data_IF_455532041161
#
_entry.id   IF_455532041161
#
_cell.length_a   1.000
_cell.length_b   1.000
_cell.length_c   1.000
_cell.angle_alpha   90.00
_cell.angle_beta   90.00
_cell.angle_gamma   90.00
#
_symmetry.space_group_name_H-M   'P 1'
#
loop_
_entity.id
_entity.type
_entity.pdbx_description
1 polymer ?
#
# COMPACT_ATOMS: atom_id res chain seq x y z
N UNK A 1 15.40 13.90 12.19
CA UNK A 1 16.09 12.93 11.38
C UNK A 1 15.58 11.54 10.47
N UNK A 2 14.09 11.53 10.88
CA UNK A 2 13.61 10.53 9.58
C UNK A 2 13.66 10.98 7.72
N UNK A 3 13.24 12.66 7.82
CA UNK A 3 13.26 12.86 6.23
C UNK A 3 14.73 13.04 5.83
N UNK A 4 15.59 13.63 6.48
CA UNK A 4 17.32 14.00 5.85
C UNK A 4 17.43 12.33 5.35
N UNK A 5 17.21 11.34 5.21
CA UNK A 5 17.42 9.84 5.09
C UNK A 5 17.08 9.64 4.19
N UNK A 6 16.09 10.31 2.85
CA UNK A 6 15.39 10.42 1.92
C UNK A 6 15.74 11.54 1.20
N UNK A 7 16.05 13.10 1.81
CA UNK A 7 16.14 13.82 0.71
C UNK A 7 17.63 13.88 0.33
N UNK A 8 18.78 13.06 0.58
CA UNK A 8 19.78 12.73 0.08
C UNK A 8 20.28 11.96 -0.98
N UNK A 9 21.20 11.08 -1.54
CA UNK A 9 21.55 10.22 -2.34
C UNK A 9 22.56 9.00 -1.71
N UNK A 10 22.59 9.40 -0.42
CA UNK A 10 23.31 8.47 0.41
C UNK A 10 22.49 7.03 0.16
N UNK A 11 21.66 6.49 -0.16
CA UNK A 11 21.14 5.08 -0.08
C UNK A 11 21.90 4.97 -1.67
N UNK A 12 21.32 5.71 -2.81
CA UNK A 12 22.11 5.61 -4.45
C UNK A 12 23.68 5.67 -4.28
N UNK A 13 24.36 6.12 -3.31
CA UNK A 13 25.79 6.16 -3.30
C UNK A 13 26.17 4.59 -2.82
N UNK A 14 25.46 4.15 -1.81
CA UNK A 14 25.89 2.78 -1.38
C UNK A 14 25.04 1.53 -1.68
N UNK A 15 24.17 1.88 -2.41
CA UNK A 15 23.40 0.99 -2.94
C UNK A 15 23.02 1.14 -4.54
N UNK A 16 23.80 0.51 -5.90
CA UNK A 16 24.01 1.29 -6.83
C UNK A 16 22.25 0.50 -7.62
N UNK A 17 21.88 -0.29 -6.88
CA UNK A 17 20.50 -1.03 -7.36
C UNK A 17 19.42 0.05 -7.21
N UNK A 18 19.68 0.81 -6.28
CA UNK A 18 18.14 2.46 -5.92
C UNK A 18 18.45 3.05 -7.07
N UNK A 19 17.04 3.21 -7.58
CA UNK A 19 16.98 3.93 -8.44
C UNK A 19 17.39 5.88 -7.60
N UNK A 20 18.54 6.86 -8.40
CA UNK A 20 18.42 7.78 -7.78
C UNK A 20 17.51 9.05 -8.11
N UNK A 21 16.35 8.53 -6.84
CA UNK A 21 14.97 9.53 -6.98
C UNK A 21 15.16 10.29 -6.17
N UNK A 22 15.07 11.13 -6.00
CA UNK A 22 15.71 12.50 -4.34
C UNK A 22 13.78 12.71 -4.04
N UNK A 23 13.59 12.90 -2.91
CA UNK A 23 12.67 13.48 -2.43
C UNK A 23 12.42 14.90 -3.00
N UNK A 24 11.39 15.29 -3.68
CA UNK A 24 11.07 16.58 -4.16
C UNK A 24 9.90 17.02 -3.05
N UNK A 25 10.53 18.08 -2.22
CA UNK A 25 9.79 19.01 -1.39
C UNK A 25 8.52 19.93 -2.08
N UNK A 26 9.22 20.63 -3.22
CA UNK A 26 8.17 21.46 -3.85
C UNK A 26 6.77 21.02 -4.13
N UNK A 27 6.98 19.72 -4.85
CA UNK A 27 5.75 18.96 -4.85
C UNK A 27 5.18 18.49 -3.72
N UNK A 28 5.72 17.87 -2.42
CA UNK A 28 5.16 17.59 -1.38
C UNK A 28 3.96 18.66 -1.00
N UNK A 29 4.55 20.21 -0.84
CA UNK A 29 4.04 21.43 -0.62
C UNK A 29 3.22 22.00 -1.72
N UNK A 30 2.95 21.52 -2.39
CA UNK A 30 2.66 22.58 -3.88
C UNK A 30 0.34 22.57 -3.26
N UNK A 31 0.08 21.88 -2.29
CA UNK A 31 -0.98 21.78 -1.71
C UNK A 31 -2.14 22.11 -2.83
N UNK A 32 -1.86 21.32 -3.91
CA UNK A 32 -3.29 21.50 -5.12
C UNK A 32 -4.13 20.75 -4.94
N UNK A 33 -5.16 20.85 -5.71
CA UNK A 33 -6.48 19.85 -5.28
C UNK A 33 -6.40 18.74 -6.59
N UNK A 34 -6.37 17.62 -5.31
CA UNK A 34 -5.90 16.70 -6.06
C UNK A 34 -7.52 15.75 -6.95
N UNK A 35 -7.00 14.97 -7.78
CA UNK A 35 -8.05 14.12 -7.88
C UNK A 35 -7.96 12.87 -7.00
N UNK A 36 -8.92 11.91 -6.42
CA UNK A 36 -8.35 10.81 -5.38
C UNK A 36 -9.47 9.85 -5.79
N UNK A 37 -8.20 8.94 -5.88
CA UNK A 37 -9.37 7.31 -6.14
C UNK A 37 -9.86 6.73 -5.08
N UNK A 38 -11.15 6.71 -4.82
CA UNK A 38 -11.85 5.68 -3.31
C UNK A 38 -11.95 4.44 -3.62
N UNK A 39 -11.62 2.87 -2.70
CA UNK A 39 -12.55 1.97 -2.55
C UNK A 39 -12.94 1.91 -1.07
N UNK A 40 -14.45 0.64 -0.80
CA UNK A 40 -14.35 0.66 0.07
C UNK A 40 -14.26 -1.33 0.43
N UNK A 41 -14.05 -1.96 -0.87
CA UNK A 41 -13.89 -3.45 -0.82
C UNK A 41 -13.09 -3.51 -1.65
N UNK A 42 -12.13 -4.05 -2.21
CA UNK A 42 -10.95 -4.68 -3.19
C UNK A 42 -11.39 -5.87 -3.36
N UNK A 43 -12.22 -6.94 -2.74
CA UNK A 43 -12.86 -8.28 -3.25
C UNK A 43 -11.85 -9.21 -2.70
N UNK A 44 -11.19 -8.98 -1.87
CA UNK A 44 -9.80 -10.15 -1.26
C UNK A 44 -10.00 -10.44 -0.21
N UNK A 45 -10.34 -9.73 0.77
CA UNK A 45 -10.12 -9.61 2.39
C UNK A 45 -12.39 -10.18 2.64
N UNK A 46 -12.43 -10.84 1.26
CA UNK A 46 -13.99 -11.33 1.61
C UNK A 46 -14.56 -11.82 2.52
N UNK A 47 -13.55 -13.15 3.15
CA UNK A 47 -14.13 -14.46 3.64
C UNK A 47 -14.39 -14.02 5.24
N UNK A 48 -14.60 -13.01 5.90
CA UNK A 48 -14.86 -12.80 7.01
C UNK A 48 -15.77 -11.37 7.29
N UNK A 49 -17.05 -12.36 7.32
CA UNK A 49 -18.10 -10.92 7.91
C UNK A 49 -17.68 -9.61 8.91
N UNK A 50 -16.94 -10.03 9.22
CA UNK A 50 -16.64 -9.11 10.40
C UNK A 50 -15.58 -7.77 9.33
N UNK A 51 -15.11 -8.52 8.35
CA UNK A 51 -13.93 -7.61 7.72
C UNK A 51 -14.93 -6.66 6.90
N UNK A 52 -15.61 -7.36 5.59
CA UNK A 52 -15.88 -6.73 4.53
C UNK A 52 -17.19 -5.88 5.07
N UNK A 53 -17.92 -6.40 6.36
CA UNK A 53 -19.20 -5.63 6.45
C UNK A 53 -18.86 -4.48 7.58
N UNK A 54 -17.64 -4.47 8.12
CA UNK A 54 -17.20 -3.80 9.47
C UNK A 54 -17.65 -2.40 9.05
N UNK A 55 -19.06 -2.21 9.77
CA UNK A 55 -19.54 -0.66 9.59
C UNK A 55 -18.16 0.60 9.74
N UNK A 56 -17.27 0.17 11.09
CA UNK A 56 -16.35 0.86 11.10
C UNK A 56 -15.35 1.23 10.04
N UNK A 57 -14.48 0.61 9.09
CA UNK A 57 -13.91 0.69 7.79
C UNK A 57 -14.73 1.26 7.21
N UNK A 58 -15.88 1.18 6.66
CA UNK A 58 -16.76 1.46 5.86
C UNK A 58 -17.12 3.31 6.34
N UNK A 59 -17.24 3.08 7.79
CA UNK A 59 -17.30 4.36 8.04
C UNK A 59 -16.22 5.59 8.04
N UNK A 60 -15.17 5.11 7.79
CA UNK A 60 -13.75 5.72 8.06
C UNK A 60 -13.20 6.20 6.52
N UNK A 61 -13.63 5.03 5.44
CA UNK A 61 -13.15 5.56 4.19
C UNK A 61 -14.75 7.00 3.81
N UNK A 62 -15.56 6.60 4.27
CA UNK A 62 -16.60 7.84 3.91
C UNK A 62 -16.31 9.04 4.69
N UNK A 63 -15.81 8.72 5.85
CA UNK A 63 -15.50 9.91 6.97
C UNK A 63 -14.33 10.58 5.70
N UNK A 64 -12.94 10.20 5.90
CA UNK A 64 -12.32 10.95 5.33
C UNK A 64 -12.79 11.10 4.38
N UNK A 65 -13.77 10.62 2.84
CA UNK A 65 -14.00 10.98 1.69
C UNK A 65 -14.50 12.60 1.93
N UNK A 66 -15.74 11.71 2.85
CA UNK A 66 -16.22 13.56 3.02
C UNK A 66 -15.34 14.80 3.61
N UNK A 67 -14.71 14.77 4.41
CA UNK A 67 -13.27 15.94 4.98
C UNK A 67 -12.64 16.10 3.82
N UNK A 68 -12.15 15.06 2.73
CA UNK A 68 -11.42 15.83 1.24
C UNK A 68 -12.00 16.11 0.44
N UNK A 69 -13.50 15.85 -0.16
CA UNK A 69 -14.56 16.55 -0.33
C UNK A 69 -14.38 18.31 0.28
N UNK A 70 -14.88 18.08 1.22
CA UNK A 70 -14.89 19.11 2.26
C UNK A 70 -13.76 20.65 1.78
N UNK A 71 -12.74 19.58 1.57
CA UNK A 71 -11.00 20.60 1.44
C UNK A 71 -11.17 21.09 0.06
N UNK A 72 -11.98 20.06 -1.07
CA UNK A 72 -12.01 20.82 -2.20
C UNK A 72 -11.82 19.55 -2.96
N UNK A 73 -11.76 18.60 -2.83
CA UNK A 73 -10.67 17.96 -3.27
C UNK A 73 -11.50 17.19 -4.53
N UNK A 74 -11.08 16.22 -5.59
CA UNK A 74 -12.50 15.31 -6.07
C UNK A 74 -11.95 14.08 -5.84
N UNK A 75 -12.77 12.91 -5.44
CA UNK A 75 -13.16 12.25 -5.20
C UNK A 75 -13.96 10.92 -6.14
N UNK A 76 -12.95 10.03 -6.81
CA UNK A 76 -13.68 9.18 -7.73
C UNK A 76 -13.87 7.98 -7.22
N UNK A 77 -14.88 7.35 -7.21
CA UNK A 77 -15.13 5.76 -7.04
C UNK A 77 -14.39 5.14 -8.54
N UNK A 78 -13.31 4.41 -7.72
CA UNK A 78 -12.03 3.63 -8.41
C UNK A 78 -12.56 2.33 -7.39
N UNK A 79 -11.93 0.94 -9.02
CA UNK A 79 -12.16 0.06 -8.19
C UNK A 79 -10.66 -0.77 -9.11
N UNK A 80 -10.18 -1.21 -7.86
CA UNK A 80 -8.72 -2.08 -8.22
C UNK A 80 -8.84 -2.90 -9.20
N UNK A 81 -8.70 -3.41 -10.11
CA UNK A 81 -8.70 -4.36 -11.30
C UNK A 81 -8.30 -5.79 -10.73
N UNK A 82 -8.71 -6.77 -10.64
CA UNK A 82 -8.27 -8.71 -10.69
C UNK A 82 -7.47 -8.60 -9.03
N UNK A 83 -7.65 -7.69 -8.33
CA UNK A 83 -7.46 -8.10 -7.34
C UNK A 83 -7.01 -9.41 -6.49
N UNK A 84 -8.25 -10.43 -6.51
CA UNK A 84 -7.82 -11.69 -5.97
C UNK A 84 -6.76 -12.47 -6.88
N UNK A 85 -6.95 -12.22 -8.15
CA UNK A 85 -5.35 -12.39 -8.84
C UNK A 85 -4.53 -12.41 -8.85
N UNK A 86 -4.50 -11.01 -8.35
CA UNK A 86 -3.37 -10.08 -8.15
C UNK A 86 -2.69 -10.92 -7.01
N UNK A 87 -3.80 -11.15 -5.71
CA UNK A 87 -3.08 -11.69 -4.67
C UNK A 87 -2.66 -12.82 -4.62
N UNK A 88 -3.48 -13.94 -5.23
CA UNK A 88 -3.10 -15.01 -5.73
C UNK A 88 -1.90 -15.70 -6.37
N UNK A 89 -1.35 -14.50 -7.10
CA UNK A 89 0.24 -14.28 -8.02
C UNK A 89 1.31 -13.78 -6.85
N UNK A 90 0.65 -12.89 -6.03
CA UNK A 90 1.87 -12.54 -5.12
C UNK A 90 2.13 -13.51 -4.08
N UNK A 91 1.03 -13.97 -3.64
CA UNK A 91 1.17 -15.60 -2.43
C UNK A 91 2.02 -16.50 -2.83
N UNK A 92 2.09 -16.74 -4.44
CA UNK A 92 2.57 -17.80 -5.42
C UNK A 92 4.48 -17.24 -5.47
N UNK A 93 4.69 -15.80 -5.81
CA UNK A 93 5.79 -15.09 -6.16
C UNK A 93 6.64 -14.91 -4.24
N UNK A 94 6.39 -15.04 -3.32
CA UNK A 94 6.72 -14.76 -2.05
C UNK A 94 7.27 -16.87 -1.65
N UNK A 95 6.11 -17.17 -1.96
CA UNK A 95 6.60 -18.21 -1.55
C UNK A 95 6.97 -19.43 -2.75
N UNK A 96 7.99 -19.25 -3.52
CA UNK A 96 7.96 -19.81 -4.33
C UNK A 96 8.40 -21.81 -4.29
N UNK A 97 9.18 -21.59 -3.50
CA UNK A 97 9.43 -22.99 -2.77
C UNK A 97 8.46 -23.67 -1.64
N UNK A 98 6.85 -23.24 -2.11
CA UNK A 98 5.93 -23.72 -1.10
C UNK A 98 5.95 -23.06 0.41
N UNK A 99 7.54 -22.23 0.28
CA UNK A 99 7.13 -21.58 1.90
C UNK A 99 8.11 -22.49 3.21
N UNK A 100 9.11 -23.39 2.38
CA UNK A 100 10.06 -24.43 3.06
C UNK A 100 11.14 -23.51 3.45
N UNK A 101 11.35 -22.66 2.91
CA UNK A 101 12.88 -21.65 3.38
C UNK A 101 12.44 -21.06 4.35
N UNK A 102 10.88 -20.24 4.37
CA UNK A 102 10.73 -19.35 5.57
C UNK A 102 10.49 -20.52 6.85
N UNK A 103 9.16 -21.81 6.65
CA UNK A 103 9.41 -22.72 7.39
C UNK A 103 10.51 -23.24 8.15
N UNK A 104 11.44 -23.94 7.88
CA UNK A 104 13.04 -24.28 8.06
C UNK A 104 13.34 -23.46 9.32
N UNK A 105 13.62 -22.24 8.97
CA UNK A 105 13.82 -20.77 8.88
C UNK A 105 13.60 -20.38 10.60
N UNK A 106 11.91 -20.30 10.97
CA UNK A 106 11.06 -20.16 12.19
C UNK A 106 11.09 -21.37 12.58
N UNK A 107 11.03 -22.49 12.22
CA UNK A 107 10.68 -23.58 13.41
C UNK A 107 12.21 -24.32 13.76
N UNK A 108 13.71 -23.37 12.96
CA UNK A 108 14.78 -24.10 13.27
C UNK A 108 14.74 -25.60 12.96
N UNK A 109 14.27 -26.27 12.01
CA UNK A 109 13.85 -27.67 11.80
C UNK A 109 15.32 -27.58 10.70
N UNK A 110 16.64 -27.82 11.46
CA UNK A 110 17.58 -28.34 10.37
C UNK A 110 18.01 -29.55 9.32
N UNK A 111 18.38 -29.79 8.37
CA UNK A 111 19.00 -30.63 7.55
C UNK A 111 20.35 -30.82 8.12
#
# INVERSE_FOLDING_TARGET
>A
MFIQMWSNNWITEHDPYVPPVLWNDDMYREGRKYRIGYYIDDGWFTPAPAIQSSPYIKRAVLEAKSHLEAAGHTLVPFKPPRVPEMMRHYVRGVCVDGGQFVFNKLFNVGF
#
